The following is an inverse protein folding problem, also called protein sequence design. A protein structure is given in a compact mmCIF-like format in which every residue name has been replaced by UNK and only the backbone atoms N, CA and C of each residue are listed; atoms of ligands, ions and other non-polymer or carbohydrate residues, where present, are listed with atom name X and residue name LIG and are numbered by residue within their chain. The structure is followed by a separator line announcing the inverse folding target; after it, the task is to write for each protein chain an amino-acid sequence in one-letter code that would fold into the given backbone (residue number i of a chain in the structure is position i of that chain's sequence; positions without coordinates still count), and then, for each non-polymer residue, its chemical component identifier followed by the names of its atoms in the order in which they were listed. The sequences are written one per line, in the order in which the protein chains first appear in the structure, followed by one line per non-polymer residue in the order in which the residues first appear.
data_IF_614710467495
#
_entry.id   IF_614710467495
#
_cell.length_a   1.000
_cell.length_b   1.000
_cell.length_c   1.000
_cell.angle_alpha   90.00
_cell.angle_beta   90.00
_cell.angle_gamma   90.00
#
_symmetry.space_group_name_H-M   'P 1'
#
loop_
_entity.id
_entity.type
_entity.pdbx_description
1 polymer ?
#
# COMPACT_ATOMS: atom_id res chain seq x y z
N UNK A 1 23.92 62.91 -32.53
CA UNK A 1 24.92 62.63 -31.55
C UNK A 1 25.20 61.64 -31.00
N UNK A 2 26.62 60.48 -31.33
CA UNK A 2 27.52 59.76 -31.07
C UNK A 2 26.93 58.30 -30.45
N UNK A 3 26.63 57.29 -30.91
CA UNK A 3 27.16 56.05 -31.07
C UNK A 3 27.63 55.70 -29.38
N UNK A 4 27.45 55.23 -28.78
CA UNK A 4 28.65 54.08 -27.97
C UNK A 4 27.79 52.84 -28.14
N UNK A 5 28.38 51.95 -29.09
CA UNK A 5 27.90 50.05 -29.11
C UNK A 5 28.62 49.19 -28.12
N UNK A 6 27.90 48.47 -27.64
CA UNK A 6 28.72 47.24 -27.17
C UNK A 6 28.33 46.08 -28.07
N UNK A 7 29.02 45.48 -28.34
CA UNK A 7 28.72 43.91 -29.37
C UNK A 7 28.88 42.96 -28.50
N UNK A 8 27.90 41.93 -29.29
CA UNK A 8 28.44 40.34 -29.46
C UNK A 8 28.22 39.55 -28.34
N UNK A 9 27.59 38.69 -28.31
CA UNK A 9 27.46 37.63 -29.40
C UNK A 9 26.01 36.88 -29.15
N UNK A 10 25.12 36.45 -30.56
CA UNK A 10 24.23 35.69 -30.59
C UNK A 10 24.98 34.48 -31.10
N UNK A 11 24.29 32.90 -30.99
CA UNK A 11 24.18 32.08 -31.91
C UNK A 11 23.40 31.10 -31.39
N UNK A 12 22.66 30.98 -32.35
CA UNK A 12 21.39 30.00 -32.15
C UNK A 12 20.35 29.64 -31.88
N UNK A 13 19.63 30.06 -31.72
CA UNK A 13 18.04 29.81 -31.62
C UNK A 13 17.61 29.44 -33.35
N UNK A 14 17.30 28.14 -33.66
CA UNK A 14 16.56 28.01 -34.78
C UNK A 14 17.54 26.87 -35.07
N UNK A 15 17.50 25.44 -35.13
CA UNK A 15 17.05 24.50 -36.01
C UNK A 15 17.28 22.69 -34.75
N UNK A 16 15.74 22.66 -34.55
CA UNK A 16 15.50 21.45 -34.47
C UNK A 16 13.73 21.78 -34.68
N UNK A 17 13.08 22.17 -35.86
CA UNK A 17 11.64 22.22 -35.68
C UNK A 17 11.37 21.63 -37.24
N UNK A 18 11.71 20.61 -37.58
CA UNK A 18 10.82 19.79 -38.98
C UNK A 18 11.61 17.97 -38.46
N UNK A 19 10.98 17.40 -38.25
CA UNK A 19 10.66 15.82 -38.29
C UNK A 19 10.19 15.88 -37.20
N UNK A 20 8.36 15.35 -37.39
CA UNK A 20 8.05 14.07 -36.50
C UNK A 20 6.39 14.31 -37.22
N UNK A 21 5.84 14.17 -38.40
CA UNK A 21 4.40 14.29 -38.32
C UNK A 21 4.35 12.47 -39.08
N UNK A 22 3.13 11.78 -38.59
CA UNK A 22 3.24 10.50 -39.59
C UNK A 22 3.96 9.44 -38.65
N UNK A 23 3.27 8.86 -37.81
CA UNK A 23 2.72 7.62 -37.99
C UNK A 23 2.03 7.17 -36.09
N UNK A 24 0.79 6.47 -36.20
CA UNK A 24 0.02 6.15 -34.87
C UNK A 24 0.87 4.97 -34.25
N UNK A 25 0.07 4.71 -32.96
CA UNK A 25 0.45 3.52 -32.21
C UNK A 25 2.04 2.96 -31.84
N UNK A 26 2.90 3.73 -31.07
CA UNK A 26 3.43 2.72 -29.81
C UNK A 26 3.63 3.63 -29.42
N UNK A 27 3.95 3.85 -27.91
CA UNK A 27 4.27 4.50 -27.08
C UNK A 27 3.26 4.57 -25.37
N UNK A 28 4.00 3.32 -24.47
CA UNK A 28 4.30 4.56 -23.42
C UNK A 28 4.79 3.02 -22.75
N UNK A 29 6.14 2.71 -22.88
CA UNK A 29 6.89 1.17 -21.94
C UNK A 29 7.40 3.02 -21.08
N UNK A 30 7.33 3.01 -19.37
CA UNK A 30 8.10 3.99 -18.87
C UNK A 30 8.28 5.48 -18.94
N UNK A 31 7.80 5.84 -18.11
CA UNK A 31 7.68 7.94 -18.14
C UNK A 31 9.03 7.91 -17.50
N UNK A 32 10.00 9.13 -17.52
CA UNK A 32 10.95 9.32 -17.49
C UNK A 32 11.26 9.97 -15.94
N UNK A 33 10.60 9.62 -15.08
CA UNK A 33 10.03 9.45 -13.46
C UNK A 33 10.54 8.81 -12.74
N UNK A 34 10.82 7.23 -13.24
CA UNK A 34 11.27 6.50 -12.86
C UNK A 34 12.61 6.28 -12.58
N UNK A 35 13.46 6.49 -13.58
CA UNK A 35 15.08 6.95 -13.23
C UNK A 35 15.67 8.21 -11.82
N UNK A 36 14.22 8.91 -12.07
CA UNK A 36 14.91 10.34 -10.67
C UNK A 36 13.99 9.15 -9.60
N UNK A 37 14.08 8.56 -8.79
CA UNK A 37 13.54 7.87 -7.65
C UNK A 37 14.92 7.02 -7.11
N UNK A 38 15.48 6.11 -8.12
CA UNK A 38 16.95 5.04 -7.94
C UNK A 38 18.06 6.32 -7.72
N UNK A 39 17.95 7.42 -8.22
CA UNK A 39 19.18 8.83 -7.86
C UNK A 39 18.47 9.35 -6.46
N UNK A 40 17.16 9.25 -6.04
CA UNK A 40 17.11 9.76 -4.73
C UNK A 40 16.94 9.01 -3.53
N UNK A 41 17.00 7.83 -3.70
CA UNK A 41 17.20 5.97 -3.16
C UNK A 41 18.68 6.93 -2.95
N UNK A 42 19.42 6.45 -3.46
CA UNK A 42 20.92 6.65 -3.82
C UNK A 42 21.46 8.04 -2.59
N UNK A 43 21.29 8.73 -3.04
CA UNK A 43 21.01 9.85 -1.96
C UNK A 43 20.95 10.21 -0.91
N UNK A 44 19.58 9.24 -0.15
CA UNK A 44 19.28 9.20 1.00
C UNK A 44 19.95 8.36 2.02
N UNK A 45 21.26 7.45 1.19
CA UNK A 45 21.41 6.88 2.04
C UNK A 45 23.12 7.64 2.85
N UNK A 46 23.31 8.61 2.16
CA UNK A 46 24.46 9.32 2.53
C UNK A 46 24.68 10.23 3.33
N UNK A 47 23.13 10.38 4.33
CA UNK A 47 22.85 11.14 5.39
C UNK A 47 23.23 11.01 6.94
N UNK A 48 23.83 9.62 7.09
CA UNK A 48 23.77 8.91 8.37
C UNK A 48 25.41 8.33 8.53
N UNK A 49 26.63 9.55 9.12
CA UNK A 49 27.70 8.88 9.37
C UNK A 49 28.28 9.81 10.04
N UNK A 50 28.61 9.64 10.99
CA UNK A 50 29.32 10.30 11.88
C UNK A 50 30.73 10.73 11.20
N UNK A 51 31.44 11.67 10.94
CA UNK A 51 32.98 12.08 10.58
C UNK A 51 33.78 10.75 10.45
N UNK A 52 34.56 10.19 10.07
CA UNK A 52 35.94 9.46 10.55
C UNK A 52 36.83 10.42 9.84
N UNK A 53 38.06 10.62 10.74
CA UNK A 53 39.22 11.48 10.87
C UNK A 53 40.10 9.92 9.73
N UNK A 54 40.88 10.29 9.07
CA UNK A 54 42.05 9.98 8.16
C UNK A 54 41.74 8.38 7.25
N UNK A 55 41.04 8.54 6.13
CA UNK A 55 42.02 8.56 4.81
C UNK A 55 41.53 8.26 3.56
N UNK A 56 41.44 9.41 3.28
CA UNK A 56 41.06 9.60 1.92
C UNK A 56 41.00 8.70 0.51
N UNK A 57 42.25 7.66 0.61
CA UNK A 57 42.16 6.69 -0.11
C UNK A 57 40.87 5.61 -0.05
N UNK A 58 40.73 5.67 1.07
CA UNK A 58 39.26 4.31 1.39
C UNK A 58 37.75 5.18 0.93
N UNK A 59 37.36 6.33 0.90
CA UNK A 59 36.62 6.77 0.29
C UNK A 59 36.36 7.05 -1.45
N UNK A 60 37.42 7.09 -1.97
CA UNK A 60 37.98 7.07 -3.35
C UNK A 60 37.94 5.93 -4.05
N UNK A 61 38.25 4.89 -3.20
CA UNK A 61 37.71 3.41 -3.08
C UNK A 61 36.26 3.24 -3.75
N UNK A 62 35.55 3.52 -2.61
CA UNK A 62 34.58 2.87 -2.03
C UNK A 62 33.95 3.63 -3.14
N UNK A 63 34.03 4.76 -3.38
CA UNK A 63 33.37 5.97 -4.92
C UNK A 63 33.74 5.18 -6.35
N UNK A 64 34.95 4.57 -6.45
CA UNK A 64 34.80 3.61 -7.64
C UNK A 64 34.08 2.73 -8.03
N UNK A 65 33.80 2.05 -6.48
CA UNK A 65 33.22 0.87 -6.64
C UNK A 65 31.78 0.81 -6.75
N UNK A 66 31.06 1.80 -6.25
CA UNK A 66 29.95 2.51 -6.40
C UNK A 66 29.50 2.75 -8.14
N UNK A 67 30.63 3.59 -8.45
CA UNK A 67 30.59 4.09 -10.14
C UNK A 67 30.27 2.55 -10.68
N UNK A 68 30.97 1.27 -10.28
CA UNK A 68 31.32 0.15 -11.34
C UNK A 68 30.03 -0.35 -11.10
N UNK A 69 29.50 -0.70 -9.75
CA UNK A 69 28.12 -1.35 -9.61
C UNK A 69 26.93 -0.50 -10.16
N UNK A 70 27.28 0.68 -10.07
CA UNK A 70 26.07 1.63 -11.04
C UNK A 70 26.11 1.32 -12.84
N UNK A 71 27.35 1.08 -13.18
CA UNK A 71 27.46 0.86 -14.59
C UNK A 71 26.87 -0.86 -14.88
N UNK A 72 27.35 -1.79 -13.80
CA UNK A 72 26.87 -3.18 -13.63
C UNK A 72 25.17 -3.35 -13.86
N UNK A 73 24.78 -2.55 -12.84
CA UNK A 73 23.39 -2.83 -12.70
C UNK A 73 22.61 -2.05 -14.09
N UNK A 74 23.03 -1.17 -14.73
CA UNK A 74 22.54 -0.23 -15.94
C UNK A 74 22.74 -1.24 -17.15
N UNK A 75 23.95 -2.15 -17.16
CA UNK A 75 23.75 -3.09 -18.06
C UNK A 75 23.11 -4.32 -18.09
N UNK A 76 22.53 -4.70 -16.95
CA UNK A 76 21.62 -5.92 -16.29
C UNK A 76 20.33 -5.31 -16.84
N UNK A 77 20.38 -4.46 -16.46
CA UNK A 77 18.53 -3.48 -17.07
C UNK A 77 18.66 -3.47 -18.33
N UNK A 78 19.77 -3.00 -19.15
CA UNK A 78 19.59 -3.06 -20.48
C UNK A 78 19.47 -4.26 -21.43
N UNK A 79 20.14 -5.43 -20.77
CA UNK A 79 20.17 -6.90 -21.05
C UNK A 79 18.53 -7.00 -20.76
N UNK A 80 17.80 -7.14 -19.90
CA UNK A 80 16.86 -7.44 -19.43
C UNK A 80 15.65 -6.61 -20.57
N UNK A 81 15.77 -5.24 -20.74
CA UNK A 81 14.92 -4.76 -22.07
C UNK A 81 14.95 -5.03 -23.26
N UNK A 82 16.30 -5.72 -23.57
CA UNK A 82 16.42 -6.53 -25.23
C UNK A 82 15.44 -7.25 -25.17
N UNK A 83 15.93 -8.47 -23.99
CA UNK A 83 15.16 -9.58 -24.16
C UNK A 83 13.63 -9.60 -23.93
N UNK A 84 13.33 -8.75 -23.14
CA UNK A 84 11.86 -8.52 -22.74
C UNK A 84 11.29 -7.86 -24.26
N UNK A 85 12.02 -7.05 -24.96
CA UNK A 85 11.41 -6.78 -26.04
C UNK A 85 11.57 -8.22 -27.50
N UNK A 86 12.83 -8.83 -27.63
CA UNK A 86 12.49 -9.80 -28.25
C UNK A 86 11.64 -11.04 -27.81
N UNK A 87 11.35 -11.52 -26.70
CA UNK A 87 9.89 -11.88 -26.45
C UNK A 87 8.80 -11.58 -26.78
N UNK A 88 8.55 -9.95 -26.63
CA UNK A 88 7.70 -9.51 -26.99
C UNK A 88 7.25 -9.20 -28.86
N UNK A 89 8.47 -9.71 -29.50
CA UNK A 89 8.52 -9.58 -31.11
C UNK A 89 8.00 -11.53 -31.22
N UNK A 90 8.62 -12.25 -30.87
CA UNK A 90 8.20 -13.56 -30.98
C UNK A 90 6.93 -14.23 -30.58
N UNK A 91 6.31 -13.35 -29.52
CA UNK A 91 5.02 -13.78 -28.93
C UNK A 91 3.67 -12.79 -29.94
N UNK A 92 4.00 -11.62 -30.74
CA UNK A 92 3.55 -10.82 -31.54
C UNK A 92 3.65 -11.41 -32.73
N UNK A 93 4.55 -12.30 -33.60
CA UNK A 93 5.11 -13.15 -34.53
C UNK A 93 4.39 -14.26 -34.63
N UNK A 94 4.30 -15.47 -33.35
CA UNK A 94 2.81 -16.30 -32.87
C UNK A 94 1.87 -15.54 -33.16
N UNK A 95 1.48 -14.31 -32.66
CA UNK A 95 0.24 -13.99 -32.43
C UNK A 95 -0.50 -13.83 -34.01
N UNK A 96 0.37 -13.29 -34.59
CA UNK A 96 0.34 -12.82 -36.39
C UNK A 96 -0.10 -14.42 -37.00
N UNK A 97 0.60 -15.32 -37.08
CA UNK A 97 0.52 -16.75 -38.08
C UNK A 97 -0.75 -16.78 -37.31
N UNK A 98 -1.00 -17.31 -35.76
CA UNK A 98 -2.38 -17.37 -35.38
C UNK A 98 -3.90 -16.96 -35.85
N UNK A 99 -3.58 -15.29 -36.47
CA UNK A 99 -4.52 -14.62 -36.59
C UNK A 99 -4.93 -15.14 -38.51
N UNK A 100 -3.57 -15.28 -39.29
CA UNK A 100 -3.01 -15.81 -40.51
C UNK A 100 -4.18 -17.15 -40.83
N UNK A 101 -4.01 -18.11 -39.35
CA UNK A 101 -4.25 -19.38 -39.96
C UNK A 101 -6.21 -19.50 -39.46
N UNK A 102 -6.33 -18.22 -38.74
CA UNK A 102 -8.06 -18.68 -38.35
C UNK A 102 -8.65 -18.18 -40.04
N UNK A 103 -7.84 -16.96 -40.72
CA UNK A 103 -8.58 -16.36 -41.59
C UNK A 103 -8.17 -17.13 -42.48
N UNK A 104 -7.49 -18.45 -42.66
CA UNK A 104 -7.99 -19.84 -44.37
C UNK A 104 -9.21 -20.23 -44.26
N UNK A 105 -9.95 -19.56 -45.50
CA UNK A 105 -11.25 -20.59 -45.45
C UNK A 105 -10.86 -21.65 -46.03
N UNK A 106 -11.93 -22.32 -45.55
CA UNK A 106 -11.83 -24.09 -45.32
C UNK A 106 -12.03 -24.46 -47.01
N UNK A 107 -10.89 -24.65 -47.30
CA UNK A 107 -11.08 -24.92 -48.99
C UNK A 107 -10.55 -26.26 -49.24
N UNK A 108 -10.93 -27.37 -49.96
CA UNK A 108 -10.45 -28.66 -50.21
C UNK A 108 -8.94 -28.40 -51.07
N UNK A 109 -8.04 -28.83 -50.75
CA UNK A 109 -6.68 -28.39 -51.94
C UNK A 109 -6.31 -29.64 -52.71
N UNK A 110 -6.78 -29.63 -54.06
CA UNK A 110 -6.47 -31.16 -54.20
C UNK A 110 -5.37 -31.47 -54.90
N UNK A 111 -5.09 -32.77 -54.42
CA UNK A 111 -3.46 -33.27 -55.05
C UNK A 111 -2.28 -33.02 -54.05
N UNK A 112 -2.17 -33.73 -53.45
CA UNK A 112 -0.81 -34.47 -52.39
C UNK A 112 -1.57 -35.90 -51.53
N UNK A 113 -0.22 -36.88 -51.74
CA UNK A 113 -0.79 -37.93 -51.13
C UNK A 113 -0.56 -37.96 -49.65
N UNK A 114 -1.89 -37.90 -49.08
CA UNK A 114 -1.36 -37.85 -47.14
C UNK A 114 -0.85 -39.00 -46.74
N UNK A 115 0.65 -38.77 -45.69
CA UNK A 115 0.72 -40.02 -44.68
C UNK A 115 0.29 -40.95 -43.97
N UNK A 116 -1.00 -40.77 -43.90
CA UNK A 116 -2.42 -41.70 -43.37
C UNK A 116 -2.71 -41.89 -43.99
N UNK A 117 -2.93 -43.53 -44.20
CA UNK A 117 -3.77 -44.51 -45.44
C UNK A 117 -5.36 -44.29 -44.59
N UNK A 118 -6.40 -43.92 -45.66
CA UNK A 118 -7.69 -43.90 -45.55
C UNK A 118 -8.29 -42.63 -44.50
N UNK A 119 -7.70 -41.60 -44.55
CA UNK A 119 -8.52 -40.64 -43.82
C UNK A 119 -7.64 -39.27 -44.44
N UNK A 120 -8.75 -37.84 -45.18
CA UNK A 120 -8.74 -37.01 -46.07
C UNK A 120 -8.50 -35.83 -44.60
N UNK A 121 -8.13 -36.07 -43.75
CA UNK A 121 -7.30 -35.18 -42.60
C UNK A 121 -6.64 -34.64 -43.03
N UNK A 122 -5.27 -34.65 -43.62
CA UNK A 122 -4.44 -34.16 -43.80
C UNK A 122 -4.30 -33.30 -45.34
N UNK A 123 -5.70 -33.54 -45.63
CA UNK A 123 -5.74 -33.03 -47.23
C UNK A 123 -6.83 -31.45 -46.73
N UNK A 124 -6.89 -30.98 -45.64
CA UNK A 124 -7.56 -30.09 -45.19
C UNK A 124 -6.08 -28.96 -45.07
N UNK A 125 -6.18 -27.64 -45.43
CA UNK A 125 -5.87 -26.49 -45.39
C UNK A 125 -5.51 -25.92 -44.22
N UNK A 126 -6.62 -26.27 -43.06
CA UNK A 126 -6.31 -25.80 -41.74
C UNK A 126 -5.33 -27.09 -40.87
N UNK A 127 -5.36 -28.05 -41.41
CA UNK A 127 -4.56 -28.97 -40.91
C UNK A 127 -2.67 -29.03 -41.02
N UNK A 128 -2.52 -28.19 -41.96
CA UNK A 128 -1.31 -27.84 -42.54
C UNK A 128 -0.80 -26.74 -42.11
N UNK A 129 -1.27 -25.76 -41.45
CA UNK A 129 -1.92 -24.24 -40.55
C UNK A 129 -1.57 -25.01 -39.28
N UNK A 130 -2.35 -25.97 -38.69
CA UNK A 130 -2.79 -26.45 -37.47
C UNK A 130 -0.89 -27.10 -36.88
N UNK A 131 -0.11 -28.11 -37.97
CA UNK A 131 1.02 -28.50 -37.85
C UNK A 131 1.68 -27.48 -37.66
N UNK A 132 2.31 -26.27 -38.80
CA UNK A 132 2.81 -25.51 -38.51
C UNK A 132 2.86 -24.51 -37.17
N UNK A 133 1.38 -24.62 -36.55
CA UNK A 133 1.71 -23.69 -35.21
C UNK A 133 2.22 -25.12 -34.20
N UNK A 134 1.69 -26.03 -34.24
CA UNK A 134 2.37 -26.93 -33.37
C UNK A 134 4.12 -27.12 -33.15
N UNK A 135 4.98 -27.28 -34.66
CA UNK A 135 6.01 -27.24 -34.51
C UNK A 135 6.56 -25.46 -34.57
N UNK A 136 6.19 -24.36 -34.35
CA UNK A 136 6.58 -23.22 -33.57
C UNK A 136 6.15 -23.10 -32.59
N UNK A 137 5.51 -24.29 -32.12
CA UNK A 137 4.90 -23.50 -30.61
C UNK A 137 5.72 -24.79 -29.73
N UNK A 138 6.33 -25.83 -30.14
CA UNK A 138 7.72 -26.77 -29.70
C UNK A 138 8.69 -25.92 -29.28
N UNK A 139 9.18 -25.13 -29.79
CA UNK A 139 10.69 -23.60 -29.73
C UNK A 139 9.87 -23.73 -27.83
N UNK A 140 8.89 -22.86 -28.21
CA UNK A 140 8.30 -21.77 -26.69
C UNK A 140 8.36 -23.05 -25.16
N UNK A 141 7.70 -23.83 -25.55
CA UNK A 141 8.10 -25.22 -24.47
C UNK A 141 9.51 -25.49 -23.97
N UNK A 142 10.52 -25.59 -25.23
CA UNK A 142 11.48 -25.61 -24.71
C UNK A 142 12.17 -24.67 -23.91
N UNK A 143 12.08 -23.28 -24.73
CA UNK A 143 12.65 -22.05 -23.70
C UNK A 143 11.73 -22.47 -22.65
N UNK A 144 11.08 -22.32 -21.68
CA UNK A 144 9.90 -22.54 -20.68
C UNK A 144 10.48 -23.60 -19.86
N UNK A 145 10.69 -24.65 -20.33
CA UNK A 145 11.94 -26.19 -19.66
C UNK A 145 13.19 -25.19 -19.27
N UNK A 146 13.80 -25.01 -20.01
CA UNK A 146 15.29 -23.64 -19.62
C UNK A 146 15.43 -23.08 -18.66
N UNK A 147 14.34 -22.10 -18.56
CA UNK A 147 13.93 -21.21 -17.39
C UNK A 147 13.31 -21.93 -16.62
N UNK A 148 12.65 -22.52 -16.25
CA UNK A 148 12.35 -23.71 -15.35
C UNK A 148 14.28 -24.42 -14.88
N UNK A 149 14.67 -24.75 -15.69
CA UNK A 149 15.72 -24.92 -15.32
C UNK A 149 17.01 -24.53 -14.40
N UNK A 150 16.90 -23.19 -14.78
CA UNK A 150 17.65 -21.98 -14.47
C UNK A 150 17.09 -21.71 -13.16
N UNK A 151 15.44 -21.74 -13.04
CA UNK A 151 14.79 -21.25 -11.89
C UNK A 151 15.23 -22.23 -10.66
N UNK A 152 15.47 -23.47 -10.96
CA UNK A 152 15.92 -24.39 -10.01
C UNK A 152 17.50 -24.26 -9.82
N UNK A 153 18.40 -24.33 -10.69
CA UNK A 153 19.60 -23.68 -10.13
C UNK A 153 19.80 -22.88 -9.47
N UNK A 154 19.43 -21.09 -9.64
CA UNK A 154 19.30 -20.11 -9.06
C UNK A 154 18.80 -20.75 -7.40
N UNK A 155 17.99 -21.40 -7.45
CA UNK A 155 16.94 -21.65 -6.14
C UNK A 155 18.14 -22.68 -5.13
N UNK A 156 18.73 -23.74 -5.97
CA UNK A 156 19.79 -24.08 -4.79
C UNK A 156 20.81 -23.36 -4.72
N UNK A 157 21.56 -22.44 -5.68
CA UNK A 157 22.72 -21.62 -5.70
C UNK A 157 22.49 -20.39 -4.25
N UNK A 158 21.04 -19.96 -4.53
CA UNK A 158 20.76 -18.80 -3.27
C UNK A 158 20.29 -19.14 -2.01
N UNK A 159 19.82 -20.40 -1.79
CA UNK A 159 18.85 -21.00 -0.62
C UNK A 159 20.64 -21.04 0.75
N UNK A 160 21.30 -21.28 0.10
CA UNK A 160 22.38 -21.80 1.09
C UNK A 160 23.47 -20.68 1.45
N UNK A 161 23.49 -19.43 0.38
CA UNK A 161 23.69 -18.13 0.50
C UNK A 161 22.99 -17.13 1.12
N UNK A 162 21.66 -17.06 0.91
CA UNK A 162 20.86 -16.37 1.63
C UNK A 162 20.83 -16.46 3.02
N UNK A 163 20.64 -18.00 3.33
CA UNK A 163 20.35 -18.25 5.06
C UNK A 163 21.83 -17.83 5.76
N UNK A 164 22.85 -17.85 5.14
CA UNK A 164 23.72 -18.01 5.88
C UNK A 164 24.25 -16.34 5.81
N UNK A 165 24.14 -15.63 4.85
CA UNK A 165 24.08 -13.96 4.70
C UNK A 165 23.13 -13.30 6.04
N UNK A 166 21.93 -14.08 6.24
CA UNK A 166 21.27 -13.35 6.80
C UNK A 166 21.44 -13.75 8.33
N UNK A 167 22.32 -15.13 8.74
CA UNK A 167 22.64 -15.64 9.91
C UNK A 167 23.57 -14.87 10.37
N UNK A 168 24.96 -14.62 9.23
CA UNK A 168 25.95 -13.46 9.89
C UNK A 168 25.32 -11.98 10.14
N UNK A 169 24.40 -11.58 9.54
CA UNK A 169 23.56 -10.05 9.89
C UNK A 169 23.19 -10.19 11.36
N UNK A 170 22.20 -11.31 11.28
CA UNK A 170 21.69 -11.51 12.81
C UNK A 170 22.47 -11.09 13.99
N UNK A 171 23.62 -12.01 13.77
CA UNK A 171 24.84 -12.50 14.49
C UNK A 171 25.71 -11.08 14.57
N UNK A 172 25.79 -10.32 13.47
CA UNK A 172 26.75 -8.61 13.92
C UNK A 172 25.55 -8.12 14.34
N UNK A 173 24.37 -7.54 14.40
CA UNK A 173 23.26 -7.16 14.95
C UNK A 173 23.77 -7.28 16.60
N UNK A 174 23.26 -8.44 16.56
CA UNK A 174 23.46 -9.21 18.16
C UNK A 174 24.90 -8.48 18.96
N UNK A 175 25.82 -8.53 18.03
CA UNK A 175 27.38 -8.52 18.95
C UNK A 175 27.14 -6.78 19.07
N UNK A 176 26.64 -6.16 17.64
CA UNK A 176 26.34 -4.32 17.89
C UNK A 176 25.91 -3.98 19.24
N UNK A 177 24.82 -4.73 19.32
CA UNK A 177 23.89 -4.23 20.21
C UNK A 177 24.46 -4.61 21.93
N UNK A 178 25.23 -5.44 21.90
CA UNK A 178 25.78 -6.41 23.45
C UNK A 178 26.95 -4.99 23.76
N UNK A 179 27.68 -4.81 22.42
CA UNK A 179 28.84 -3.74 22.89
C UNK A 179 27.93 -2.31 23.12
N UNK A 180 26.89 -1.81 22.39
CA UNK A 180 25.97 -0.63 22.77
C UNK A 180 25.60 -1.01 23.99
N UNK A 181 24.91 -2.00 25.12
CA UNK A 181 24.97 -2.15 26.16
C UNK A 181 25.91 -2.52 27.26
N UNK A 182 27.13 -3.01 26.33
CA UNK A 182 28.76 -2.22 27.56
C UNK A 182 28.76 -1.21 28.01
N UNK A 183 28.94 -0.53 26.37
CA UNK A 183 29.33 0.98 26.22
C UNK A 183 28.30 2.08 27.13
N UNK A 184 26.93 1.49 26.77
CA UNK A 184 26.10 2.57 28.08
C UNK A 184 26.20 2.32 29.63
N UNK A 185 26.05 1.20 30.31
CA UNK A 185 26.47 0.54 31.16
C UNK A 185 27.84 1.56 31.86
N UNK A 186 28.94 0.89 30.93
CA UNK A 186 30.43 2.59 31.50
C UNK A 186 30.29 3.46 31.71
N UNK A 187 29.38 4.07 30.52
CA UNK A 187 28.76 5.65 30.50
C UNK A 187 28.43 6.18 32.06
N UNK A 188 26.92 5.08 32.38
CA UNK A 188 25.67 5.26 33.53
C UNK A 188 26.78 5.12 34.66
N UNK A 189 27.55 3.91 34.79
CA UNK A 189 28.71 3.84 35.90
C UNK A 189 29.49 5.30 36.13
N UNK A 190 30.02 5.68 35.47
CA UNK A 190 30.45 7.00 35.22
C UNK A 190 29.95 8.29 35.81
N UNK A 191 28.64 8.31 35.16
CA UNK A 191 27.83 9.27 35.64
C UNK A 191 27.02 8.87 37.41
N UNK A 192 27.24 7.92 37.53
CA UNK A 192 26.79 7.52 39.09
C UNK A 192 27.81 7.60 39.67
N UNK A 193 29.22 8.33 39.60
CA UNK A 193 30.21 8.02 39.97
C UNK A 193 30.80 6.90 40.77
N UNK A 194 30.68 5.72 40.61
CA UNK A 194 31.74 4.07 41.11
C UNK A 194 32.60 4.06 40.36
N UNK A 195 33.54 5.22 40.04
CA UNK A 195 34.87 4.87 39.48
C UNK A 195 35.87 5.05 40.51
N UNK A 196 36.08 3.26 40.58
CA UNK A 196 37.14 3.00 41.70
C UNK A 196 37.44 1.31 41.30
N UNK A 197 38.43 1.35 41.00
CA UNK A 197 38.75 -0.28 40.65
C UNK A 197 38.56 -1.35 39.85
N UNK A 198 39.06 -1.21 38.52
CA UNK A 198 39.25 -2.16 37.85
C UNK A 198 40.07 -3.27 38.86
N UNK A 199 40.26 -4.41 39.02
CA UNK A 199 41.27 -5.29 39.49
C UNK A 199 40.81 -7.00 38.53
N UNK A 200 41.74 -7.40 37.88
CA UNK A 200 42.01 -8.90 37.59
C UNK A 200 42.21 -9.39 38.56
N UNK A 201 41.25 -10.33 38.95
CA UNK A 201 41.86 -11.74 39.32
C UNK A 201 40.85 -12.64 39.25
N UNK A 202 40.35 -13.92 39.19
CA UNK A 202 40.11 -15.28 39.47
C UNK A 202 40.71 -15.30 40.97
N UNK A 203 39.82 -15.40 41.67
CA UNK A 203 40.08 -16.79 42.93
C UNK A 203 38.90 -16.81 44.27
N UNK A 204 38.54 -17.91 44.63
CA UNK A 204 37.44 -18.75 45.20
C UNK A 204 37.53 -17.84 46.96
N UNK A 205 36.04 -17.90 47.26
CA UNK A 205 35.46 -18.02 48.59
C UNK A 205 35.26 -16.84 49.06
N UNK A 206 33.96 -17.49 50.25
CA UNK A 206 33.37 -16.63 51.70
C UNK A 206 32.65 -15.47 51.63
N UNK A 207 31.74 -16.18 52.60
CA UNK A 207 30.52 -15.19 53.17
C UNK A 207 30.28 -13.91 53.67
N UNK A 208 29.98 -13.26 53.97
CA UNK A 208 29.91 -11.93 55.33
C UNK A 208 28.63 -11.06 54.38
N UNK A 209 27.43 -11.08 55.47
CA UNK A 209 26.37 -10.09 56.01
C UNK A 209 26.91 -8.88 55.87
N UNK A 210 25.64 -7.73 55.29
CA UNK A 210 25.48 -6.43 55.65
C UNK A 210 24.57 -5.95 54.51
N UNK A 211 23.60 -5.28 54.86
CA UNK A 211 22.55 -5.02 53.93
C UNK A 211 22.94 -3.22 53.94
N UNK A 212 22.38 -3.08 52.65
CA UNK A 212 22.31 -1.31 51.99
C UNK A 212 21.64 -1.28 51.18
N UNK A 213 20.65 -0.69 51.01
CA UNK A 213 19.77 0.03 50.04
C UNK A 213 20.03 0.43 48.48
N UNK A 214 21.47 0.03 48.40
CA UNK A 214 22.04 0.81 46.76
C UNK A 214 21.91 -0.88 45.69
N UNK A 215 21.33 -1.59 46.54
CA UNK A 215 21.34 -3.20 45.62
C UNK A 215 20.09 -3.11 44.94
N UNK A 216 19.10 -2.40 45.15
CA UNK A 216 17.57 -2.64 44.71
C UNK A 216 17.85 -1.96 43.41
N UNK A 217 18.46 -0.84 43.44
CA UNK A 217 18.28 0.41 42.32
C UNK A 217 19.45 -0.29 40.98
N UNK A 218 20.23 -1.03 41.37
CA UNK A 218 21.36 -1.36 40.65
C UNK A 218 20.83 -2.84 39.89
N UNK A 219 20.02 -4.00 40.70
CA UNK A 219 19.01 -4.37 39.58
C UNK A 219 17.88 -3.84 38.73
N UNK A 220 17.36 -2.84 39.40
CA UNK A 220 16.72 -2.10 38.29
C UNK A 220 16.70 -1.77 37.09
N UNK A 221 17.97 -0.94 37.42
CA UNK A 221 18.96 -0.81 35.94
C UNK A 221 19.48 -1.28 34.93
N UNK A 222 19.60 -2.57 35.48
CA UNK A 222 20.09 -3.91 35.01
C UNK A 222 18.96 -4.55 34.10
N UNK A 223 17.50 -4.40 34.45
CA UNK A 223 16.84 -5.17 33.55
C UNK A 223 15.86 -4.38 32.85
N UNK A 224 16.21 -3.15 32.77
CA UNK A 224 15.73 -2.23 31.16
C UNK A 224 16.44 -2.19 30.27
N UNK A 225 17.88 -2.79 30.13
CA UNK A 225 18.38 -2.73 28.92
C UNK A 225 17.94 -3.92 28.78
N UNK A 226 17.77 -5.43 29.80
CA UNK A 226 17.06 -6.85 29.14
C UNK A 226 15.67 -6.59 28.46
N UNK A 227 14.80 -5.75 29.24
CA UNK A 227 13.44 -5.38 28.73
C UNK A 227 13.19 -4.74 27.37
N UNK A 228 14.73 -4.03 27.03
CA UNK A 228 14.79 -3.56 25.61
C UNK A 228 15.23 -4.66 24.69
N UNK A 229 16.21 -5.41 25.15
CA UNK A 229 16.66 -6.27 24.30
C UNK A 229 15.41 -7.72 24.08
N UNK A 230 14.78 -7.53 25.05
CA UNK A 230 13.13 -8.87 25.21
C UNK A 230 12.63 -8.44 24.28
N UNK A 231 11.85 -6.72 24.08
CA UNK A 231 11.43 -6.50 23.20
C UNK A 231 11.81 -6.42 22.19
N UNK A 232 13.36 -6.22 21.53
CA UNK A 232 13.55 -6.37 20.17
C UNK A 232 13.69 -7.86 19.67
N UNK A 233 13.78 -8.50 20.49
CA UNK A 233 14.21 -10.05 20.03
C UNK A 233 12.22 -10.57 20.06
N UNK A 234 11.53 -10.11 20.77
CA UNK A 234 10.22 -10.15 20.43
C UNK A 234 10.04 -9.64 18.94
N UNK A 235 10.49 -8.63 18.56
CA UNK A 235 9.94 -7.94 17.00
C UNK A 235 10.06 -9.02 16.13
N UNK A 236 11.84 -9.35 16.21
CA UNK A 236 12.52 -10.38 15.15
C UNK A 236 12.16 -11.47 15.30
N UNK A 237 12.03 -12.13 16.74
CA UNK A 237 11.03 -13.38 16.48
C UNK A 237 9.56 -13.33 16.29
N UNK A 238 9.44 -12.57 16.14
CA UNK A 238 7.91 -12.15 15.27
C UNK A 238 8.17 -12.28 13.30
N UNK A 239 9.29 -12.47 13.43
CA UNK A 239 9.41 -12.30 11.63
C UNK A 239 9.89 -14.10 11.66
N UNK A 240 10.57 -14.72 12.62
CA UNK A 240 11.07 -15.98 12.57
C UNK A 240 9.84 -17.00 12.98
N UNK A 241 8.74 -16.63 12.90
CA UNK A 241 7.64 -17.91 13.44
C UNK A 241 7.00 -18.54 12.00
N UNK A 242 7.19 -17.92 10.94
CA UNK A 242 6.53 -18.12 9.46
C UNK A 242 7.12 -19.54 8.95
N UNK A 243 8.55 -19.97 9.96
CA UNK A 243 8.73 -21.04 9.31
C UNK A 243 9.26 -22.43 9.98
N UNK A 244 8.50 -22.59 11.33
CA UNK A 244 8.58 -23.81 12.42
C UNK A 244 7.30 -24.35 12.32
N UNK A 245 6.91 -24.53 11.10
CA UNK A 245 5.80 -25.55 11.43
C UNK A 245 5.99 -26.74 10.23
N UNK A 246 6.57 -26.80 9.52
CA UNK A 246 6.95 -27.77 8.87
C UNK A 246 8.48 -29.09 8.48
N UNK A 247 8.20 -29.27 9.92
CA UNK A 247 9.34 -30.50 10.36
C UNK A 247 8.85 -31.13 11.78
N UNK A 248 8.64 -32.70 11.43
CA UNK A 248 8.70 -33.42 12.71
C UNK A 248 7.07 -34.12 13.00
N UNK A 249 6.22 -34.91 12.31
CA UNK A 249 6.40 -36.21 12.70
C UNK A 249 6.08 -36.86 11.64
N UNK A 250 6.65 -37.99 11.17
CA UNK A 250 6.55 -38.98 10.26
C UNK A 250 5.22 -40.08 11.22
N UNK A 251 4.23 -40.80 10.87
CA UNK A 251 3.92 -41.51 11.39
C UNK A 251 2.54 -41.82 9.85
N UNK A 252 2.46 -43.43 9.56
CA UNK A 252 2.46 -43.72 8.06
C UNK A 252 0.88 -43.31 7.91
N UNK A 253 0.37 -42.97 6.90
CA UNK A 253 -0.53 -42.94 6.14
C UNK A 253 -1.71 -43.17 5.91
N UNK A 254 -2.75 -42.96 6.80
CA UNK A 254 -4.50 -43.85 6.62
C UNK A 254 -4.77 -43.15 5.18
N UNK A 255 -4.76 -43.62 3.90
CA UNK A 255 -5.44 -43.35 3.30
C UNK A 255 -6.48 -42.76 3.51
N UNK A 256 -6.42 -41.77 2.81
CA UNK A 256 -7.64 -40.76 2.35
C UNK A 256 -8.01 -40.01 1.16
N UNK A 257 -8.41 -40.88 -0.12
CA UNK A 257 -8.68 -40.36 -1.53
C UNK A 257 -7.78 -38.97 -2.17
N UNK A 258 -7.63 -38.62 -2.89
CA UNK A 258 -6.57 -37.65 -3.71
C UNK A 258 -7.57 -36.99 -4.14
N UNK A 259 -8.88 -36.88 -4.20
CA UNK A 259 -10.39 -36.22 -4.90
C UNK A 259 -10.91 -35.24 -3.88
N UNK A 260 -10.35 -34.18 -2.88
CA UNK A 260 -10.66 -33.41 -2.68
C UNK A 260 -9.61 -31.51 -3.26
N UNK A 261 -9.92 -31.31 -4.42
CA UNK A 261 -9.46 -29.69 -4.50
C UNK A 261 -9.23 -29.39 -3.30
N UNK A 262 -7.60 -29.11 -2.88
CA UNK A 262 -7.48 -27.81 -1.85
C UNK A 262 -7.93 -26.96 -2.87
N UNK A 263 -8.96 -26.41 -2.20
CA UNK A 263 -9.82 -24.74 -3.04
C UNK A 263 -8.92 -24.30 -2.78
N UNK A 264 -8.61 -23.23 -3.71
CA UNK A 264 -7.94 -21.82 -3.87
C UNK A 264 -8.26 -20.88 -2.88
N UNK A 265 -9.05 -21.39 -1.38
CA UNK A 265 -9.35 -20.24 -0.77
C UNK A 265 -8.43 -19.90 0.17
N UNK A 266 -7.15 -20.48 0.61
CA UNK A 266 -6.44 -20.98 1.85
C UNK A 266 -5.46 -19.47 1.47
N UNK A 267 -5.03 -18.59 0.18
CA UNK A 267 -4.44 -17.11 0.29
C UNK A 267 -5.54 -16.00 0.72
N UNK A 268 -6.18 -16.89 2.04
CA UNK A 268 -6.55 -15.53 2.54
C UNK A 268 -5.13 -14.20 2.74
N UNK A 269 -5.28 -13.28 1.98
CA UNK A 269 -4.90 -12.16 1.13
C UNK A 269 -4.60 -11.06 2.70
N UNK A 270 -3.23 -11.35 3.22
CA UNK A 270 -2.93 -10.61 4.14
C UNK A 270 -4.16 -9.39 4.31
N UNK A 271 -4.56 -9.03 5.03
CA UNK A 271 -5.18 -7.89 5.34
C UNK A 271 -4.30 -6.54 5.12
N UNK A 272 -3.23 -6.73 5.24
CA UNK A 272 -1.82 -6.09 5.17
C UNK A 272 -1.51 -5.74 4.09
N UNK A 273 -1.66 -6.35 3.11
CA UNK A 273 -1.09 -6.42 1.77
C UNK A 273 -2.44 -5.74 1.02
N UNK A 274 -3.52 -5.70 1.19
CA UNK A 274 -4.26 -5.29 0.77
C UNK A 274 -4.26 -3.77 1.15
N UNK A 275 -4.33 -3.45 2.01
CA UNK A 275 -3.83 -2.02 3.05
C UNK A 275 -2.68 -1.60 2.17
N UNK A 276 -1.83 -2.27 1.84
CA UNK A 276 -0.49 -1.30 1.26
C UNK A 276 -0.42 -0.89 0.05
N UNK A 277 -1.40 -2.07 -1.15
CA UNK A 277 -1.36 -1.74 -1.96
C UNK A 277 -3.00 -0.56 -2.36
N UNK A 278 -3.55 -0.18 -1.34
CA UNK A 278 -4.56 0.65 -1.52
C UNK A 278 -4.05 2.12 -1.05
N UNK A 279 -2.92 2.08 -0.57
CA UNK A 279 -1.92 2.95 -0.20
C UNK A 279 -1.42 3.72 -1.49
N UNK A 280 -0.62 2.57 -1.95
CA UNK A 280 -0.26 3.18 -3.69
C UNK A 280 -1.40 3.06 -4.93
N UNK A 281 -2.16 4.21 -4.40
CA UNK A 281 -3.55 4.35 -5.56
C UNK A 281 -2.97 5.14 -6.73
N UNK A 282 -2.03 5.24 -6.96
CA UNK A 282 -1.00 5.50 -8.52
C UNK A 282 -0.40 5.02 -9.12
N UNK A 283 -0.21 3.53 -8.78
CA UNK A 283 0.15 2.27 -9.52
C UNK A 283 -0.92 2.16 -10.66
N UNK A 284 -0.63 1.83 -11.92
CA UNK A 284 -1.52 1.49 -13.16
C UNK A 284 -2.34 0.05 -12.72
N UNK A 285 -1.97 -0.61 -12.28
CA UNK A 285 -2.87 -1.69 -11.27
C UNK A 285 -4.45 -1.30 -10.98
N UNK A 286 -4.01 -0.25 -9.86
CA UNK A 286 -5.06 0.59 -9.10
C UNK A 286 -6.08 1.46 -9.65
N UNK A 287 -5.50 2.28 -10.49
CA UNK A 287 -5.75 3.09 -11.85
C UNK A 287 -6.71 2.89 -12.45
N UNK A 288 -6.27 1.42 -13.29
CA UNK A 288 -7.05 0.57 -14.21
C UNK A 288 -8.59 -0.19 -12.85
N UNK A 289 -8.10 -0.12 -12.22
CA UNK A 289 -9.47 -0.95 -11.57
C UNK A 289 -10.27 0.29 -11.00
N UNK A 290 -10.21 0.99 -10.78
CA UNK A 290 -10.35 2.42 -10.55
C UNK A 290 -11.48 3.04 -11.55
N UNK A 291 -10.37 2.95 -12.40
CA UNK A 291 -10.92 3.36 -14.28
C UNK A 291 -12.32 2.41 -14.51
N UNK A 292 -12.70 1.43 -14.20
CA UNK A 292 -13.28 0.23 -14.87
C UNK A 292 -14.68 0.61 -13.64
N UNK A 293 -14.41 0.78 -12.50
CA UNK A 293 -15.61 0.50 -11.45
C UNK A 293 -16.67 2.03 -11.08
N UNK A 294 -18.07 1.19 -10.97
CA UNK A 294 -19.11 1.88 -10.67
C UNK A 294 -19.56 3.11 -11.31
N UNK A 295 -19.54 3.46 -12.75
CA UNK A 295 -20.16 4.71 -13.41
C UNK A 295 -21.21 4.20 -13.96
N UNK A 296 -21.58 3.06 -13.98
CA UNK A 296 -23.10 2.72 -14.85
C UNK A 296 -24.36 2.59 -13.69
N UNK A 297 -24.21 2.47 -11.97
CA UNK A 297 -24.95 2.25 -11.65
C UNK A 297 -26.21 3.11 -11.21
N UNK A 298 -27.06 3.18 -10.16
CA UNK A 298 -27.95 4.26 -9.96
C UNK A 298 -26.96 5.08 -8.83
N UNK A 299 -27.50 6.09 -8.35
CA UNK A 299 -26.72 7.09 -7.44
C UNK A 299 -27.01 6.55 -6.09
N UNK A 300 -27.81 5.85 -5.72
CA UNK A 300 -27.45 5.02 -4.48
C UNK A 300 -28.34 3.41 -4.77
N UNK A 301 -27.26 2.65 -4.73
CA UNK A 301 -27.63 1.32 -4.43
C UNK A 301 -27.36 0.55 -3.62
N UNK A 302 -27.88 -0.77 -3.16
CA UNK A 302 -27.09 -1.65 -2.44
C UNK A 302 -26.08 -2.82 -3.06
N UNK A 303 -24.98 -3.07 -2.13
CA UNK A 303 -23.93 -3.42 -2.69
C UNK A 303 -23.86 -4.84 -1.68
N UNK A 304 -24.15 -5.85 -2.25
CA UNK A 304 -24.06 -7.32 -1.51
C UNK A 304 -23.02 -7.75 -0.75
N UNK A 305 -21.75 -7.06 -1.26
CA UNK A 305 -20.07 -6.83 -0.47
C UNK A 305 -19.66 -5.74 -0.25
N UNK A 306 -18.93 -5.88 0.29
CA UNK A 306 -18.09 -4.47 0.87
C UNK A 306 -16.81 -4.69 -0.31
N UNK A 307 -17.12 -3.30 -1.66
CA UNK A 307 -15.53 -3.35 -2.11
C UNK A 307 -13.95 -3.77 -1.78
N UNK A 308 -13.79 -2.58 -0.58
CA UNK A 308 -13.00 -2.78 0.42
C UNK A 308 -13.17 -3.46 1.80
N UNK A 309 -13.15 -4.97 1.73
CA UNK A 309 -13.50 -5.56 2.75
C UNK A 309 -11.82 -5.48 4.47
N UNK A 310 -10.79 -5.04 4.13
CA UNK A 310 -9.90 -4.46 4.73
C UNK A 310 -10.73 -3.31 5.69
N UNK A 311 -10.99 -1.96 4.68
CA UNK A 311 -11.49 -0.76 5.30
C UNK A 311 -12.57 -0.81 5.71
N UNK A 312 -13.96 -1.68 5.71
CA UNK A 312 -14.70 -1.91 6.17
C UNK A 312 -14.67 -2.22 7.57
N UNK A 313 -13.68 -3.69 7.77
CA UNK A 313 -13.59 -4.64 9.16
C UNK A 313 -12.99 -3.13 10.08
N UNK A 314 -12.21 -2.64 9.67
CA UNK A 314 -11.61 -1.57 10.19
C UNK A 314 -12.04 -0.41 10.87
N UNK A 315 -13.14 -0.44 10.39
CA UNK A 315 -14.31 0.80 10.88
C UNK A 315 -15.77 0.17 11.55
N UNK A 316 -15.71 -1.26 11.52
CA UNK A 316 -16.65 -1.71 12.46
C UNK A 316 -17.45 -2.82 11.55
N UNK A 317 -17.54 -3.04 10.45
CA UNK A 317 -18.70 -3.92 9.62
C UNK A 317 -17.46 -5.19 10.18
N UNK A 318 -18.88 -5.90 9.98
CA UNK A 318 -18.60 -7.52 10.06
C UNK A 318 -19.03 -8.24 9.57
N UNK A 319 -18.79 -9.55 8.66
CA UNK A 319 -19.52 -10.89 7.60
C UNK A 319 -20.31 -11.67 8.35
N UNK A 320 -21.99 -10.78 8.68
CA UNK A 320 -22.90 -11.25 9.39
C UNK A 320 -24.30 -10.85 9.63
N UNK A 321 -25.28 -11.41 9.23
CA UNK A 321 -26.78 -11.12 9.04
C UNK A 321 -26.89 -9.39 9.91
N UNK A 322 -27.44 -8.66 9.24
CA UNK A 322 -27.93 -7.38 10.04
C UNK A 322 -27.08 -6.08 9.63
N UNK A 323 -25.62 -6.49 9.05
CA UNK A 323 -25.02 -5.52 8.26
C UNK A 323 -25.54 -5.44 6.87
N UNK A 324 -25.32 -3.75 6.10
CA UNK A 324 -25.79 -3.78 5.37
C UNK A 324 -25.42 -2.61 4.68
N UNK A 325 -24.30 -2.79 3.26
CA UNK A 325 -23.68 -1.80 2.92
C UNK A 325 -24.32 -1.14 1.65
N UNK A 326 -24.11 0.23 1.53
CA UNK A 326 -24.94 1.27 0.65
C UNK A 326 -23.56 1.76 0.22
N UNK A 327 -23.59 1.89 -1.41
CA UNK A 327 -22.92 2.65 -2.75
C UNK A 327 -23.60 4.02 -3.02
N UNK A 328 -22.86 5.19 -2.97
CA UNK A 328 -23.59 6.09 -3.06
C UNK A 328 -22.45 7.47 -4.09
N UNK A 329 -23.02 7.64 -4.85
CA UNK A 329 -22.10 8.98 -5.80
C UNK A 329 -22.88 10.24 -4.66
N UNK A 330 -21.48 11.04 -4.71
CA UNK A 330 -22.21 12.68 -4.67
C UNK A 330 -21.33 13.82 -5.44
N UNK A 331 -21.84 14.80 -5.92
CA UNK A 331 -21.20 15.66 -6.66
C UNK A 331 -20.10 16.24 -6.10
N UNK A 332 -18.96 16.54 -6.86
CA UNK A 332 -18.22 17.53 -6.51
C UNK A 332 -18.22 19.26 -6.76
N UNK A 333 -17.10 19.73 -6.01
CA UNK A 333 -16.98 21.13 -6.37
C UNK A 333 -18.18 21.26 -4.94
N UNK A 334 -18.27 23.04 -4.96
CA UNK A 334 -18.66 23.91 -3.90
C UNK A 334 -20.30 24.18 -3.95
N UNK A 335 -20.59 24.27 -3.41
CA UNK A 335 -22.29 24.51 -3.26
C UNK A 335 -22.49 26.31 -3.65
N UNK A 336 -23.22 26.26 -4.93
CA UNK A 336 -24.26 27.77 -5.03
C UNK A 336 -24.76 28.05 -3.90
N UNK A 337 -24.89 29.33 -3.61
CA UNK A 337 -26.19 29.91 -2.90
C UNK A 337 -27.31 29.92 -3.78
N UNK A 338 -28.47 29.73 -3.01
CA UNK A 338 -29.87 29.85 -3.64
C UNK A 338 -29.85 30.93 -3.75
N UNK A 339 -29.92 31.65 -5.07
CA UNK A 339 -30.09 33.19 -5.28
C UNK A 339 -30.88 33.08 -6.41
N UNK A 340 -31.78 33.65 -6.65
CA UNK A 340 -32.63 33.70 -8.15
C UNK A 340 -31.75 34.79 -8.87
N UNK A 341 -31.76 34.29 -10.09
CA UNK A 341 -30.89 35.08 -11.10
C UNK A 341 -29.39 35.56 -10.31
N UNK A 342 -29.30 34.94 -9.66
CA UNK A 342 -28.04 35.51 -8.44
C UNK A 342 -27.89 36.93 -8.09
N UNK A 343 -29.08 37.45 -7.81
CA UNK A 343 -29.49 38.68 -6.93
C UNK A 343 -29.20 38.56 -5.83
N UNK A 344 -28.57 39.25 -4.84
CA UNK A 344 -28.84 38.71 -3.41
C UNK A 344 -28.49 40.41 -2.85
N UNK A 345 -29.49 40.62 -2.03
CA UNK A 345 -29.39 41.75 -1.04
C UNK A 345 -29.23 42.18 0.01
N UNK A 346 -28.57 43.07 0.25
CA UNK A 346 -28.07 43.65 1.86
C UNK A 346 -26.68 43.59 1.31
N UNK A 347 -25.57 43.93 2.36
CA UNK A 347 -24.48 44.41 2.56
C UNK A 347 -23.42 43.52 1.49
N UNK A 348 -22.46 44.27 0.69
CA UNK A 348 -22.06 43.36 -0.27
C UNK A 348 -21.26 42.11 0.46
N UNK A 349 -20.58 42.24 1.71
CA UNK A 349 -20.21 41.31 2.23
C UNK A 349 -21.02 39.60 1.47
N UNK A 350 -22.19 39.70 1.54
CA UNK A 350 -23.04 38.66 1.64
C UNK A 350 -23.53 38.24 0.26
N UNK A 351 -23.01 39.07 -0.56
CA UNK A 351 -23.29 38.94 -2.12
C UNK A 351 -22.56 37.85 -2.95
N UNK A 352 -22.05 37.16 -1.99
CA UNK A 352 -20.78 35.66 -2.72
C UNK A 352 -21.54 35.07 -2.87
N UNK A 353 -21.71 34.20 -4.26
CA UNK A 353 -22.33 33.06 -4.80
C UNK A 353 -21.89 31.96 -5.30
N UNK A 354 -20.50 31.65 -5.88
CA UNK A 354 -20.24 30.77 -6.35
C UNK A 354 -18.78 30.38 -5.59
N UNK A 355 -18.17 31.17 -4.94
CA UNK A 355 -17.28 30.52 -4.45
C UNK A 355 -17.28 30.03 -3.03
N UNK A 356 -18.75 29.94 -2.66
CA UNK A 356 -19.31 29.37 -1.62
C UNK A 356 -18.43 27.87 -0.91
N UNK A 357 -18.39 27.64 -0.24
CA UNK A 357 -17.62 26.16 0.50
C UNK A 357 -18.69 25.57 1.23
N UNK A 358 -19.02 24.28 1.49
CA UNK A 358 -20.02 23.79 2.26
C UNK A 358 -19.33 23.30 3.38
N UNK A 359 -20.01 23.24 4.70
CA UNK A 359 -19.34 22.92 5.96
C UNK A 359 -18.97 21.79 6.54
N UNK A 360 -19.79 20.96 5.66
CA UNK A 360 -19.94 19.40 5.88
C UNK A 360 -19.09 18.84 4.40
N UNK A 361 -18.06 17.34 4.94
CA UNK A 361 -17.52 16.88 4.20
C UNK A 361 -18.63 16.55 3.04
N UNK A 362 -17.89 16.01 1.74
CA UNK A 362 -18.89 15.62 0.79
C UNK A 362 -18.91 13.92 1.10
N UNK A 363 -18.47 13.34 2.10
CA UNK A 363 -18.80 11.97 2.84
C UNK A 363 -19.59 12.20 3.77
N UNK A 364 -19.89 13.25 4.83
CA UNK A 364 -20.84 13.74 5.27
C UNK A 364 -22.29 13.94 4.91
N UNK A 365 -22.27 14.68 3.60
CA UNK A 365 -23.69 14.39 2.30
C UNK A 365 -23.98 12.91 2.47
N UNK A 366 -22.93 12.14 1.86
CA UNK A 366 -23.00 11.05 1.85
C UNK A 366 -23.96 9.97 2.47
N UNK A 367 -23.46 10.09 4.03
CA UNK A 367 -23.85 9.22 5.02
C UNK A 367 -25.52 9.79 5.46
N UNK A 368 -25.91 11.40 5.38
CA UNK A 368 -27.34 11.83 5.06
C UNK A 368 -28.24 11.42 4.35
N UNK A 369 -27.84 11.32 2.87
CA UNK A 369 -28.38 10.86 2.11
C UNK A 369 -28.94 9.78 2.11
N UNK A 370 -27.93 8.82 2.49
CA UNK A 370 -28.12 7.09 2.46
C UNK A 370 -29.22 7.14 4.29
N UNK A 371 -28.37 7.88 5.13
CA UNK A 371 -29.71 8.02 6.22
C UNK A 371 -31.25 8.38 5.95
N UNK A 372 -31.22 9.04 5.30
CA UNK A 372 -32.66 9.97 4.70
C UNK A 372 -33.53 8.27 3.83
N UNK A 373 -32.69 8.08 2.98
CA UNK A 373 -33.02 6.84 2.15
C UNK A 373 -33.75 5.22 2.98
N UNK A 374 -32.70 5.04 3.90
CA UNK A 374 -32.91 3.97 4.72
C UNK A 374 -33.13 4.48 5.99
N UNK A 375 -34.41 4.81 6.02
CA UNK A 375 -34.66 5.46 7.79
C UNK A 375 -34.79 4.31 8.94
N UNK A 376 -35.38 3.37 8.31
CA UNK A 376 -35.29 2.17 9.10
C UNK A 376 -33.61 1.48 9.76
N UNK A 377 -32.53 2.21 8.74
CA UNK A 377 -31.17 1.55 9.59
C UNK A 377 -30.42 2.10 10.25
N UNK A 378 -29.52 1.99 10.65
CA UNK A 378 -28.53 2.85 11.35
C UNK A 378 -27.38 3.23 10.57
N UNK A 379 -26.91 4.45 10.70
CA UNK A 379 -25.61 4.44 10.39
C UNK A 379 -24.21 4.12 10.85
N UNK A 380 -23.67 3.65 10.66
CA UNK A 380 -22.03 3.05 11.42
C UNK A 380 -21.25 4.22 11.48
N UNK A 381 -20.30 3.88 9.59
CA UNK A 381 -19.66 4.88 9.78
C UNK A 381 -19.65 5.06 7.88
N UNK A 382 -18.79 5.36 7.01
CA UNK A 382 -18.38 5.07 5.77
C UNK A 382 -16.97 5.57 5.04
N UNK A 383 -16.46 5.01 4.67
CA UNK A 383 -15.33 4.96 3.79
C UNK A 383 -15.54 5.20 1.97
N UNK A 384 -14.31 5.90 1.63
CA UNK A 384 -14.02 6.51 -0.17
C UNK A 384 -13.77 5.03 -0.97
N UNK A 385 -14.58 4.50 -1.73
CA UNK A 385 -14.14 3.93 -3.03
C UNK A 385 -13.08 4.63 -4.20
N UNK A 386 -13.88 5.33 -5.05
CA UNK A 386 -13.11 6.07 -5.94
C UNK A 386 -13.85 7.45 -6.33
N UNK A 387 -13.11 8.10 -7.14
CA UNK A 387 -13.53 9.33 -7.66
C UNK A 387 -13.10 9.56 -8.96
N UNK A 388 -14.49 10.19 -9.37
CA UNK A 388 -14.60 10.89 -11.10
C UNK A 388 -14.59 12.38 -11.06
N UNK A 389 -14.43 12.76 -11.62
CA UNK A 389 -13.67 14.58 -12.07
C UNK A 389 -15.33 14.93 -11.41
N UNK A 390 -16.72 14.62 -12.01
CA UNK A 390 -17.80 14.90 -11.35
C UNK A 390 -18.03 14.33 -10.16
N UNK A 391 -17.56 13.24 -9.80
CA UNK A 391 -18.22 12.32 -8.45
C UNK A 391 -17.49 12.06 -7.88
N UNK A 392 -17.90 11.92 -6.49
CA UNK A 392 -16.93 10.88 -5.54
C UNK A 392 -17.98 9.72 -4.96
N UNK A 393 -17.68 8.53 -5.14
CA UNK A 393 -18.09 7.81 -4.34
C UNK A 393 -17.47 6.51 -2.87
N UNK A 394 -18.77 6.56 -2.48
CA UNK A 394 -18.70 6.39 -0.81
C UNK A 394 -19.42 5.10 -0.70
N UNK A 395 -18.80 4.27 0.60
CA UNK A 395 -19.45 3.04 1.13
C UNK A 395 -19.70 3.36 2.06
N UNK A 396 -20.96 3.33 2.46
CA UNK A 396 -21.81 3.34 3.83
C UNK A 396 -22.27 2.22 4.21
N UNK A 397 -21.49 1.89 5.72
CA UNK A 397 -22.28 0.73 6.83
C UNK A 397 -23.21 1.00 7.38
N UNK A 398 -24.13 0.75 6.96
CA UNK A 398 -25.52 0.45 7.85
C UNK A 398 -25.74 -0.54 8.49
N UNK A 399 -26.67 -0.67 9.85
CA UNK A 399 -26.99 -1.87 10.61
C UNK A 399 -28.25 -1.72 10.90
N UNK A 400 -28.93 -2.57 10.42
CA UNK A 400 -30.27 -3.08 11.18
C UNK A 400 -30.53 -3.35 12.57
N UNK A 401 -30.79 -2.22 12.87
CA UNK A 401 -31.32 -2.48 14.87
C UNK A 401 -32.71 -3.31 15.14
N UNK A 402 -33.15 -4.27 14.07
CA UNK A 402 -34.49 -5.11 14.19
C UNK A 402 -33.79 -6.43 14.48
N UNK A 403 -32.95 -5.87 13.80
CA UNK A 403 -32.23 -7.88 13.23
C UNK A 403 -31.43 -8.41 14.78
N UNK A 404 -32.23 -9.73 14.88
CA UNK A 404 -31.59 -10.65 16.21
C UNK A 404 -30.12 -10.79 16.21
N UNK A 405 -29.59 -10.82 15.19
CA UNK A 405 -27.92 -11.00 15.32
C UNK A 405 -27.08 -9.72 15.67
N UNK A 406 -27.93 -8.51 15.87
CA UNK A 406 -27.23 -7.43 16.02
C UNK A 406 -27.81 -7.26 17.41
N UNK A 407 -28.67 -7.52 18.04
CA UNK A 407 -29.39 -7.03 19.43
C UNK A 407 -28.51 -8.01 20.43
N UNK A 408 -28.42 -9.14 19.70
CA UNK A 408 -27.84 -10.20 20.61
C UNK A 408 -26.64 -9.79 20.80
N UNK A 409 -26.13 -9.18 20.15
CA UNK A 409 -24.42 -9.20 20.06
C UNK A 409 -23.86 -8.09 20.88
N UNK A 410 -23.04 -8.38 21.99
CA UNK A 410 -22.60 -7.00 22.90
C UNK A 410 -21.97 -5.87 22.51
N UNK A 411 -21.24 -6.18 21.31
CA UNK A 411 -20.21 -5.18 20.78
C UNK A 411 -20.77 -4.22 20.09
N UNK A 412 -21.83 -4.50 19.56
CA UNK A 412 -22.35 -3.36 18.32
C UNK A 412 -23.96 -3.25 18.87
N UNK A 413 -24.34 -3.97 20.11
CA UNK A 413 -26.20 -3.51 20.60
C UNK A 413 -25.90 -1.94 20.73
N UNK A 414 -24.87 -1.37 21.45
CA UNK A 414 -24.90 0.00 21.98
C UNK A 414 -26.22 0.63 20.95
N UNK A 415 -25.70 0.30 19.07
CA UNK A 415 -26.36 1.27 17.79
C UNK A 415 -27.80 1.35 18.28
N UNK A 416 -28.18 0.11 18.80
CA UNK A 416 -29.78 -0.28 19.02
C UNK A 416 -30.50 0.87 19.48
N UNK A 417 -29.81 1.42 20.38
CA UNK A 417 -30.89 2.17 21.77
C UNK A 417 -31.32 3.43 20.72
N UNK A 418 -32.65 4.04 21.18
CA UNK A 418 -32.91 5.15 20.82
C UNK A 418 -32.48 6.71 20.82
N UNK A 419 -31.33 6.64 21.37
CA UNK A 419 -30.41 8.01 21.10
C UNK A 419 -29.55 7.83 20.09
N UNK A 420 -29.23 6.84 19.69
CA UNK A 420 -28.50 6.46 17.86
C UNK A 420 -29.27 6.44 16.98
N UNK A 421 -30.99 6.85 17.29
CA UNK A 421 -31.50 7.49 15.78
C UNK A 421 -30.86 8.59 15.28
N UNK A 422 -31.01 8.53 14.05
CA UNK A 422 -30.25 9.37 12.74
C UNK A 422 -28.89 9.95 12.98
N UNK A 423 -27.87 8.98 14.20
CA UNK A 423 -26.43 9.94 13.82
C UNK A 423 -25.89 10.73 13.22
N UNK A 424 -26.06 10.28 11.59
CA UNK A 424 -25.41 11.21 10.68
C UNK A 424 -26.21 12.33 10.39
N UNK A 425 -27.42 12.49 10.88
CA UNK A 425 -27.84 13.96 10.60
C UNK A 425 -27.99 15.01 11.47
N UNK A 426 -27.17 14.65 13.01
CA UNK A 426 -26.71 15.36 14.05
C UNK A 426 -25.47 14.84 13.95
N UNK A 427 -24.70 14.65 12.48
CA UNK A 427 -22.78 14.44 12.92
C UNK A 427 -22.28 13.79 13.79
N UNK A 428 -22.83 13.03 14.27
CA UNK A 428 -22.52 12.04 15.43
C UNK A 428 -21.32 10.84 14.95
N UNK A 429 -21.41 10.53 13.85
CA UNK A 429 -20.44 10.01 12.94
C UNK A 429 -18.79 10.24 12.89
N UNK A 430 -17.87 9.54 12.90
CA UNK A 430 -16.41 9.69 12.41
C UNK A 430 -16.29 10.91 11.23
N UNK A 431 -17.01 11.17 10.66
CA UNK A 431 -16.63 11.98 9.53
C UNK A 431 -17.07 13.10 10.12
N UNK A 432 -18.73 13.30 10.47
CA UNK A 432 -19.63 14.60 11.21
C UNK A 432 -18.86 15.19 12.08
N UNK A 433 -18.24 13.81 13.53
CA UNK A 433 -17.26 14.78 14.25
C UNK A 433 -16.27 15.61 13.09
N UNK A 434 -15.50 14.93 12.49
CA UNK A 434 -14.28 15.82 11.78
C UNK A 434 -14.86 16.98 11.74
N UNK A 435 -16.18 16.78 10.89
CA UNK A 435 -16.41 18.09 10.22
C UNK A 435 -16.73 19.24 11.53
N UNK A 436 -17.18 18.63 12.31
CA UNK A 436 -17.46 19.52 13.80
C UNK A 436 -16.12 20.53 14.64
N UNK A 437 -14.98 19.65 14.11
CA UNK A 437 -13.74 19.98 14.50
C UNK A 437 -13.91 19.71 16.39
N UNK A 438 -14.66 18.60 16.36
CA UNK A 438 -14.22 17.83 18.03
C UNK A 438 -12.82 17.35 17.77
N UNK A 439 -12.03 17.84 18.60
CA UNK A 439 -10.59 17.66 19.30
C UNK A 439 -9.95 17.40 20.35
N UNK A 440 -9.17 17.62 20.52
CA UNK A 440 -8.13 18.11 22.03
C UNK A 440 -6.91 18.93 22.14
N UNK A 441 -6.78 19.48 22.84
CA UNK A 441 -5.94 20.93 22.77
C UNK A 441 -6.52 22.40 22.85
N UNK A 442 -6.02 23.34 22.74
CA UNK A 442 -5.36 24.59 22.59
C UNK A 442 -6.66 25.24 21.41
N UNK A 443 -6.31 24.53 20.31
CA UNK A 443 -7.11 24.53 19.09
C UNK A 443 -8.91 24.55 18.65
N UNK A 444 -9.17 23.22 20.05
CA UNK A 444 -10.86 23.09 20.04
C UNK A 444 -11.44 23.69 21.08
N UNK A 445 -10.50 24.89 21.83
CA UNK A 445 -11.50 25.63 22.67
C UNK A 445 -13.09 25.89 22.49
N UNK A 446 -13.15 26.61 21.41
CA UNK A 446 -14.31 27.17 20.97
C UNK A 446 -15.25 25.93 20.01
N UNK A 447 -15.26 24.58 20.17
CA UNK A 447 -15.41 23.39 19.40
C UNK A 447 -15.66 22.52 20.34
N UNK A 448 -15.04 21.68 21.70
CA UNK A 448 -15.08 20.70 22.57
C UNK A 448 -16.26 20.10 22.54
N UNK A 449 -17.36 21.14 23.18
CA UNK A 449 -19.10 21.05 23.58
C UNK A 449 -19.64 21.00 22.47
N UNK A 450 -19.18 21.52 21.21
CA UNK A 450 -20.00 22.37 20.09
C UNK A 450 -20.23 23.64 20.22
N UNK A 451 -19.57 24.13 18.63
CA UNK A 451 -19.81 25.88 18.41
C UNK A 451 -20.45 26.55 19.25
N UNK A 452 -21.78 26.23 19.01
CA UNK A 452 -22.71 26.84 19.37
C UNK A 452 -23.36 26.99 20.81
N UNK A 453 -22.84 25.46 21.29
CA UNK A 453 -23.17 25.36 23.08
C UNK A 453 -21.77 26.61 23.57
N UNK A 454 -20.76 26.34 23.70
CA UNK A 454 -19.37 27.30 23.57
C UNK A 454 -19.59 28.55 23.80
N UNK A 455 -20.49 29.32 22.27
CA UNK A 455 -20.34 30.46 22.02
C UNK A 455 -21.65 31.11 23.50
N UNK A 456 -22.89 29.84 23.14
CA UNK A 456 -24.24 30.26 24.02
C UNK A 456 -23.30 30.73 25.26
N UNK A 457 -22.27 29.58 26.13
CA UNK A 457 -22.03 29.41 27.30
C UNK A 457 -21.04 31.45 27.24
N UNK A 458 -20.13 31.18 26.62
CA UNK A 458 -19.29 32.51 27.01
C UNK A 458 -20.18 34.13 26.86
N UNK A 459 -21.37 34.34 25.95
CA UNK A 459 -22.46 34.99 26.20
C UNK A 459 -23.18 35.27 26.65
N UNK A 460 -23.78 34.51 27.72
CA UNK A 460 -24.62 34.21 28.58
C UNK A 460 -23.97 35.09 29.61
N UNK A 461 -24.39 35.99 30.09
CA UNK A 461 -24.77 36.72 31.30
C UNK A 461 -24.99 36.12 32.92
N UNK A 462 -24.19 35.93 33.44
CA UNK A 462 -24.14 35.25 34.65
C UNK A 462 -24.62 35.84 35.85
N UNK A 463 -26.00 36.11 36.29
CA UNK A 463 -26.61 36.96 37.46
C UNK A 463 -26.68 35.57 38.61
N UNK A 464 -25.61 36.06 39.45
CA UNK A 464 -25.96 35.70 40.89
C UNK A 464 -26.51 35.54 41.66
N UNK A 465 -27.36 35.25 42.83
CA UNK A 465 -28.67 35.39 43.81
C UNK A 465 -27.39 36.71 44.60
N UNK A 466 -26.04 36.07 45.05
CA UNK A 466 -24.99 36.86 45.43
C UNK A 466 -23.72 37.45 44.51
N UNK A 467 -23.34 38.63 44.73
CA UNK A 467 -22.46 39.07 43.90
C UNK A 467 -21.13 39.05 44.65
#
# INVERSE_FOLDING_TARGET
MTFKETKETSWDYFRVSRLRLRLPYLGHIFSPHQLNLVDKSISSMSQHHDQPKDSDHEIRQFLVTIANDRRRLKELLAQRMFKMEEEGRHRNKLACTIAEALQIPNQHVHREPSTFANTCIAENAIYAAMTYILTASEGLVGEYERLDGMMAQLRDEHAETIEDTWKRDVEATASQLRMGARVTLRKVKRILGIAGEDCRQELEGKDGDGGSETSQLSCELQKSPRLAERRVQKMVKGLLMHERRGSLEISAPCFRNPFQHDSVDNLLTNSQDVEELQKKKQSDMMRFLMRVRLRQLKVIHRASRPSRPDKARRLGYKAKQGYVIYRIRVRRGGRKRQAPKGATYGKPTNQGINQLKYQRSLKSTAEERIGRRCANLRVLNSYWINQDSTYKYYEVICVDPQHKAIRRDPRINWIVKPVHKHRESRGLTATGKKSRGLGRGHKFNNTTAGRRKTWKRHNTLSLWRYR
#
